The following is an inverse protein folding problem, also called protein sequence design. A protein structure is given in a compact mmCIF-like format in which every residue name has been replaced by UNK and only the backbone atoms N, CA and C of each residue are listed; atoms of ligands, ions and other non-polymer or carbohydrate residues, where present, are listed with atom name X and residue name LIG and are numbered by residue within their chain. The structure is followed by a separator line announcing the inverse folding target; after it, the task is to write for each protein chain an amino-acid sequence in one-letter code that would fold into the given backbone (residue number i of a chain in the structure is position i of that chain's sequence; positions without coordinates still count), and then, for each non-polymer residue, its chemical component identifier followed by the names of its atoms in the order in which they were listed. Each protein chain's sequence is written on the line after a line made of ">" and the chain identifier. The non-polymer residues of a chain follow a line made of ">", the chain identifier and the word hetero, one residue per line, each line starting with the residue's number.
data_IF_431079055633
#
_entry.id   IF_431079055633
#
_cell.length_a   1.000
_cell.length_b   1.000
_cell.length_c   1.000
_cell.angle_alpha   90.00
_cell.angle_beta   90.00
_cell.angle_gamma   90.00
#
_symmetry.space_group_name_H-M   'P 1'
#
loop_
_entity.id
_entity.type
_entity.pdbx_description
1 polymer ?
#
# COMPACT_ATOMS: atom_id res chain seq x y z
N UNK A 1 10.85 3.72 -60.12
CA UNK A 1 11.55 4.18 -61.42
C UNK A 1 11.55 5.70 -61.38
N UNK A 2 12.55 6.50 -61.41
CA UNK A 2 12.83 7.94 -61.62
C UNK A 2 11.30 9.09 -61.45
N UNK A 3 12.23 10.37 -60.94
CA UNK A 3 13.25 10.82 -60.80
C UNK A 3 13.21 12.32 -59.31
N UNK A 4 14.87 12.50 -59.42
CA UNK A 4 15.29 13.42 -58.03
C UNK A 4 14.75 14.88 -58.51
N UNK A 5 14.42 15.84 -57.59
CA UNK A 5 15.41 17.10 -57.51
C UNK A 5 15.78 17.41 -56.31
N UNK A 6 16.59 18.82 -55.95
CA UNK A 6 17.40 19.47 -56.49
C UNK A 6 17.76 20.29 -56.04
N UNK A 7 19.20 20.88 -55.06
CA UNK A 7 19.41 22.53 -54.41
C UNK A 7 18.91 22.80 -53.34
N UNK A 8 19.04 23.74 -52.66
CA UNK A 8 20.31 24.41 -52.33
C UNK A 8 20.36 25.49 -51.34
N UNK A 9 21.26 25.48 -50.81
CA UNK A 9 21.89 26.13 -49.37
C UNK A 9 21.42 28.17 -49.72
N UNK A 10 21.19 28.69 -48.37
CA UNK A 10 21.19 29.90 -48.13
C UNK A 10 22.01 30.19 -46.87
N UNK A 11 22.69 31.09 -46.38
CA UNK A 11 23.46 31.54 -45.28
C UNK A 11 23.03 33.02 -45.13
N UNK A 12 22.72 33.14 -43.66
CA UNK A 12 23.37 35.04 -43.32
C UNK A 12 22.43 35.57 -42.03
N UNK A 13 22.52 36.19 -41.34
CA UNK A 13 23.81 37.04 -41.12
C UNK A 13 24.11 37.53 -40.08
N UNK A 14 24.95 38.00 -39.88
CA UNK A 14 25.24 38.85 -38.25
C UNK A 14 24.99 40.35 -38.21
N UNK A 15 24.48 40.80 -36.95
CA UNK A 15 24.69 42.03 -36.74
C UNK A 15 24.63 42.97 -34.81
N UNK A 16 25.26 43.11 -34.03
CA UNK A 16 26.35 43.99 -34.36
C UNK A 16 25.65 45.55 -33.71
N UNK A 17 26.44 45.91 -32.41
CA UNK A 17 26.73 47.28 -31.89
C UNK A 17 25.39 48.18 -31.80
N UNK A 18 25.54 49.28 -30.89
CA UNK A 18 26.43 49.97 -30.40
C UNK A 18 26.26 51.32 -29.68
N UNK A 19 27.20 51.52 -28.76
CA UNK A 19 27.03 52.96 -27.69
C UNK A 19 27.05 53.08 -26.55
N UNK A 20 27.09 54.20 -25.69
CA UNK A 20 27.90 54.64 -24.91
C UNK A 20 27.70 56.36 -24.73
N UNK A 21 28.11 56.82 -24.13
CA UNK A 21 29.40 56.88 -22.64
C UNK A 21 29.45 57.42 -22.20
N UNK A 22 30.30 57.54 -21.07
CA UNK A 22 31.06 59.04 -20.06
C UNK A 22 30.24 60.22 -19.67
N UNK A 23 30.07 60.17 -18.25
CA UNK A 23 30.25 61.51 -17.86
C UNK A 23 30.50 61.97 -15.89
N UNK A 24 31.65 62.12 -16.25
CA UNK A 24 31.60 62.70 -15.11
C UNK A 24 32.79 63.89 -14.79
N UNK A 25 33.49 64.68 -14.06
CA UNK A 25 32.88 65.07 -12.77
C UNK A 25 32.65 65.99 -11.67
N UNK A 26 31.71 66.24 -10.96
CA UNK A 26 33.06 66.91 -9.62
C UNK A 26 32.37 66.42 -8.07
N UNK A 27 32.95 66.40 -7.46
CA UNK A 27 33.33 66.27 -5.30
C UNK A 27 32.48 67.03 -5.10
N UNK A 28 31.87 66.77 -3.68
CA UNK A 28 32.27 67.80 -2.72
C UNK A 28 31.00 66.62 -1.24
N UNK A 29 31.88 66.67 -0.69
CA UNK A 29 30.64 65.96 0.95
C UNK A 29 30.60 64.48 0.91
N UNK A 30 30.49 63.50 1.38
CA UNK A 30 30.58 63.52 2.82
C UNK A 30 30.60 62.15 3.45
N UNK A 31 31.03 61.54 4.70
CA UNK A 31 30.55 60.28 5.42
C UNK A 31 30.47 59.41 4.89
N UNK A 32 31.78 58.43 5.33
CA UNK A 32 31.92 56.76 4.87
C UNK A 32 30.38 55.82 5.53
N UNK A 33 30.36 55.03 4.61
CA UNK A 33 28.99 54.42 4.58
C UNK A 33 28.74 53.66 6.09
N UNK A 34 27.45 53.49 6.24
CA UNK A 34 27.22 52.43 7.23
C UNK A 34 27.54 50.73 6.57
N UNK A 35 27.85 49.82 7.38
CA UNK A 35 27.87 48.49 6.93
C UNK A 35 26.47 47.79 6.34
N UNK A 36 26.43 47.01 5.32
CA UNK A 36 25.79 46.32 5.06
C UNK A 36 25.27 45.28 5.84
N UNK A 37 24.60 45.03 6.57
CA UNK A 37 23.98 44.17 7.75
C UNK A 37 23.91 42.58 7.31
N UNK A 38 25.16 41.77 6.83
CA UNK A 38 25.10 40.35 6.31
C UNK A 38 24.34 39.28 7.21
N UNK A 39 22.96 39.84 7.39
CA UNK A 39 22.33 38.57 8.07
C UNK A 39 21.47 37.99 6.65
N UNK A 40 21.85 37.44 5.89
CA UNK A 40 21.37 36.53 4.87
C UNK A 40 22.01 35.15 4.84
N UNK A 41 21.16 34.19 5.30
CA UNK A 41 20.78 32.80 5.53
C UNK A 41 21.94 31.90 6.61
N UNK A 42 20.72 31.63 7.45
CA UNK A 42 20.50 30.52 8.07
C UNK A 42 19.19 30.58 8.03
N UNK A 43 18.71 29.95 6.91
CA UNK A 43 18.04 28.81 6.88
C UNK A 43 18.54 27.53 8.25
N UNK A 44 17.36 28.05 9.41
CA UNK A 44 17.88 26.87 10.24
C UNK A 44 16.93 25.56 9.59
N UNK A 45 17.96 24.95 9.12
CA UNK A 45 17.16 23.71 8.56
C UNK A 45 17.03 22.78 9.60
N UNK A 46 15.48 23.06 9.80
CA UNK A 46 14.75 22.28 10.75
C UNK A 46 15.28 20.80 10.73
N UNK A 47 15.18 19.98 11.57
CA UNK A 47 15.83 18.32 11.02
C UNK A 47 14.52 18.02 10.45
N UNK A 48 14.51 17.18 9.84
CA UNK A 48 13.12 16.37 8.78
C UNK A 48 12.31 15.92 9.94
N UNK A 49 11.28 16.19 9.56
CA UNK A 49 10.56 15.48 10.97
C UNK A 49 10.40 14.20 11.42
N UNK A 50 10.75 13.90 12.28
CA UNK A 50 10.97 12.33 13.15
C UNK A 50 10.04 11.64 12.04
N UNK A 51 9.94 10.00 11.11
CA UNK A 51 9.61 9.45 10.66
C UNK A 51 8.52 9.11 11.39
N UNK A 52 7.01 9.81 11.32
CA UNK A 52 6.18 9.57 12.08
C UNK A 52 5.86 8.23 12.67
N UNK A 53 5.65 8.11 14.53
CA UNK A 53 6.51 7.50 15.36
C UNK A 53 5.24 5.93 14.86
N UNK A 54 6.05 4.69 14.18
CA UNK A 54 5.29 3.64 14.29
C UNK A 54 4.58 3.26 15.92
N UNK A 55 3.35 3.36 15.83
CA UNK A 55 2.51 3.43 16.60
C UNK A 55 3.51 1.90 17.55
N UNK A 56 3.53 1.96 18.96
CA UNK A 56 4.45 0.84 19.36
C UNK A 56 3.13 0.14 19.86
N UNK A 57 3.31 -0.86 19.35
CA UNK A 57 2.24 -2.29 19.58
C UNK A 57 2.85 -3.07 20.82
N UNK A 58 1.55 -2.93 21.72
CA UNK A 58 2.22 -3.88 22.85
C UNK A 58 2.01 -5.22 22.51
N UNK A 59 2.54 -5.75 23.45
CA UNK A 59 2.58 -7.52 23.54
C UNK A 59 1.37 -8.21 23.42
N UNK A 60 -0.21 -7.39 23.96
CA UNK A 60 -1.01 -7.62 24.02
C UNK A 60 -1.78 -7.50 22.80
N UNK A 61 -1.48 -6.40 21.89
CA UNK A 61 -1.98 -6.05 20.81
C UNK A 61 -2.46 -7.31 19.89
N UNK A 62 -2.60 -8.17 19.88
CA UNK A 62 -2.84 -9.67 18.70
C UNK A 62 -4.11 -10.11 19.01
N UNK A 63 -4.48 -10.38 17.97
CA UNK A 63 -6.04 -11.61 17.93
C UNK A 63 -5.92 -12.63 18.79
N UNK A 64 -6.19 -13.24 19.39
CA UNK A 64 -7.09 -14.73 20.59
C UNK A 64 -8.10 -14.90 19.83
N UNK A 65 -8.70 -14.88 18.54
CA UNK A 65 -10.00 -15.91 18.51
C UNK A 65 -10.46 -14.46 17.15
N UNK A 66 -10.60 -16.01 16.39
CA UNK A 66 -10.95 -15.63 14.62
C UNK A 66 -12.15 -16.53 14.28
N UNK A 67 -12.83 -15.87 13.95
CA UNK A 67 -14.41 -16.28 13.60
C UNK A 67 -14.82 -15.49 12.18
N UNK A 68 -15.24 -16.73 11.00
CA UNK A 68 -15.88 -15.92 10.08
C UNK A 68 -17.25 -16.20 10.11
N UNK A 69 -18.11 -15.42 9.70
CA UNK A 69 -19.57 -15.20 9.44
C UNK A 69 -19.65 -15.73 7.74
N UNK A 70 -19.94 -16.79 7.82
CA UNK A 70 -20.38 -17.37 6.69
C UNK A 70 -21.70 -17.92 6.51
N UNK A 71 -22.79 -16.73 6.03
CA UNK A 71 -23.84 -16.70 5.83
C UNK A 71 -24.62 -17.99 4.75
N UNK A 72 -23.75 -17.93 4.07
CA UNK A 72 -23.91 -19.62 3.49
C UNK A 72 -23.14 -20.33 3.59
N UNK A 73 -23.68 -21.48 3.98
CA UNK A 73 -23.19 -22.70 4.43
C UNK A 73 -22.73 -23.64 3.15
N UNK A 74 -21.67 -23.24 1.94
CA UNK A 74 -22.03 -23.85 0.83
C UNK A 74 -20.11 -24.92 1.05
N UNK A 75 -20.52 -26.02 0.79
CA UNK A 75 -18.95 -26.77 1.01
C UNK A 75 -18.06 -25.86 0.02
N UNK A 76 -16.59 -25.65 0.36
CA UNK A 76 -15.77 -25.51 -0.27
C UNK A 76 -15.26 -26.65 -0.78
N UNK A 77 -13.99 -26.77 -1.52
CA UNK A 77 -12.91 -27.73 -1.96
C UNK A 77 -12.08 -27.71 -0.73
N UNK A 78 -11.36 -29.07 -0.72
CA UNK A 78 -10.45 -29.48 0.72
C UNK A 78 -9.34 -28.53 0.40
N UNK A 79 -8.82 -27.80 -0.47
CA UNK A 79 -7.28 -27.37 -0.63
C UNK A 79 -7.83 -25.52 0.08
N UNK A 80 -9.29 -25.21 -0.19
CA UNK A 80 -9.65 -24.00 0.16
C UNK A 80 -10.43 -24.08 1.87
N UNK A 81 -10.23 -25.28 2.15
CA UNK A 81 -10.43 -25.06 3.66
C UNK A 81 -9.18 -25.22 4.42
N UNK A 82 -8.49 -26.08 3.94
CA UNK A 82 -6.78 -26.51 4.38
C UNK A 82 -6.14 -24.78 3.89
N UNK A 83 -6.35 -24.05 3.01
CA UNK A 83 -5.60 -22.56 3.50
C UNK A 83 -6.47 -21.55 4.15
N UNK A 84 -8.08 -21.95 4.79
CA UNK A 84 -8.52 -21.05 5.75
C UNK A 84 -8.10 -21.76 7.00
N UNK A 85 -7.71 -22.94 7.77
CA UNK A 85 -7.10 -23.61 8.59
C UNK A 85 -5.79 -23.39 9.14
N UNK A 86 -4.74 -23.42 7.97
CA UNK A 86 -3.36 -22.93 8.16
C UNK A 86 -3.49 -21.46 8.26
N UNK A 87 -3.98 -20.24 7.58
CA UNK A 87 -4.32 -18.79 8.01
C UNK A 87 -4.93 -19.09 9.53
N UNK A 88 -5.86 -19.06 10.08
CA UNK A 88 -6.56 -19.19 10.94
C UNK A 88 -5.43 -19.40 12.23
N UNK A 89 -4.79 -20.61 11.60
CA UNK A 89 -4.06 -21.09 12.95
C UNK A 89 -2.47 -20.12 13.26
N UNK A 90 -2.07 -19.78 11.98
CA UNK A 90 -0.88 -19.10 11.93
C UNK A 90 -1.28 -17.45 12.42
N UNK A 91 -2.46 -17.21 12.16
CA UNK A 91 -2.71 -15.86 13.27
C UNK A 91 -3.41 -15.73 14.26
N UNK A 92 -3.39 -16.96 14.86
CA UNK A 92 -3.55 -17.16 16.22
C UNK A 92 -2.32 -17.02 16.92
N UNK A 93 -1.37 -18.05 16.46
CA UNK A 93 -0.06 -18.53 16.84
C UNK A 93 0.94 -16.70 16.89
N UNK A 94 0.98 -16.07 15.77
CA UNK A 94 1.80 -14.92 15.64
C UNK A 94 0.95 -14.14 14.80
N UNK A 95 0.58 -13.03 15.47
CA UNK A 95 -0.01 -11.76 14.77
C UNK A 95 0.40 -10.43 15.64
N UNK A 96 0.16 -9.34 15.17
CA UNK A 96 0.12 -8.14 15.67
C UNK A 96 -1.19 -7.26 14.84
N UNK A 97 -1.72 -6.90 15.75
CA UNK A 97 -3.48 -6.25 16.03
C UNK A 97 -4.29 -5.29 16.69
N UNK A 98 -3.23 -4.58 16.72
CA UNK A 98 -3.95 -3.13 17.48
C UNK A 98 -5.10 -2.52 17.32
N UNK A 99 -5.87 -2.11 17.84
CA UNK A 99 -7.06 -1.01 17.47
C UNK A 99 -6.66 0.33 18.56
N UNK A 100 -6.92 1.58 17.62
CA UNK A 100 -6.36 2.99 18.19
C UNK A 100 -7.68 2.83 19.62
N UNK A 101 -6.96 3.73 20.53
CA UNK A 101 -7.87 3.65 21.70
C UNK A 101 -8.26 2.63 22.56
N UNK A 102 -8.31 0.94 21.98
CA UNK A 102 -8.12 0.37 22.71
C UNK A 102 -6.95 -0.93 23.63
N UNK A 103 -7.01 -1.71 23.78
CA UNK A 103 -6.18 -2.66 24.40
C UNK A 103 -5.90 -3.72 24.08
N UNK A 104 -5.78 -4.57 23.44
CA UNK A 104 -6.01 -5.77 23.39
C UNK A 104 -6.00 -6.61 24.66
N UNK A 105 -5.70 -8.23 24.82
CA UNK A 105 -6.05 -9.07 23.48
C UNK A 105 -7.52 -9.38 22.58
N UNK A 106 -8.01 -9.19 21.08
CA UNK A 106 -9.01 -8.95 20.71
C UNK A 106 -9.30 -10.22 19.98
N UNK A 107 -10.64 -10.64 20.31
CA UNK A 107 -11.30 -11.48 19.09
C UNK A 107 -11.79 -10.75 17.86
N UNK A 108 -11.88 -11.38 16.53
CA UNK A 108 -11.95 -10.85 15.22
C UNK A 108 -13.38 -11.46 14.83
N UNK A 109 -14.45 -11.26 13.92
CA UNK A 109 -15.54 -11.28 13.72
C UNK A 109 -15.27 -11.35 12.11
N UNK A 110 -14.76 -11.99 11.32
CA UNK A 110 -14.99 -11.35 9.81
C UNK A 110 -16.08 -11.62 9.00
N UNK A 111 -16.81 -11.20 8.01
CA UNK A 111 -18.13 -10.95 7.33
C UNK A 111 -17.85 -10.68 5.91
N UNK A 112 -18.99 -10.84 5.01
CA UNK A 112 -18.99 -10.02 4.14
C UNK A 112 -20.67 -9.56 4.24
N UNK A 113 -20.94 -8.26 3.67
CA UNK A 113 -21.85 -7.66 3.97
C UNK A 113 -21.85 -6.66 2.86
N UNK A 114 -23.26 -6.17 2.27
CA UNK A 114 -23.24 -5.12 1.31
C UNK A 114 -21.78 -5.15 0.72
N UNK A 115 -21.29 -5.23 -0.17
CA UNK A 115 -20.09 -5.39 -0.72
C UNK A 115 -18.98 -4.84 0.23
N UNK A 116 -18.83 -4.86 1.66
CA UNK A 116 -17.78 -4.66 2.63
C UNK A 116 -17.75 -5.97 3.00
N UNK A 117 -15.98 -6.03 3.19
CA UNK A 117 -15.56 -6.92 4.53
C UNK A 117 -15.77 -6.36 5.58
N UNK A 118 -16.73 -6.43 6.70
CA UNK A 118 -16.91 -5.87 7.87
C UNK A 118 -15.47 -6.96 8.67
N UNK A 119 -14.96 -5.56 9.90
CA UNK A 119 -14.91 -6.25 10.74
C UNK A 119 -15.18 -5.58 12.21
N UNK A 120 -16.01 -7.06 12.86
CA UNK A 120 -16.33 -6.93 14.34
C UNK A 120 -15.18 -7.43 15.08
N UNK A 121 -14.93 -6.42 16.21
CA UNK A 121 -13.76 -6.62 16.67
C UNK A 121 -14.20 -7.12 18.49
N UNK A 122 -13.46 -7.40 19.15
CA UNK A 122 -14.59 -7.82 20.62
C UNK A 122 -13.54 -7.86 21.50
N UNK A 123 -13.83 -7.82 22.83
CA UNK A 123 -13.02 -8.97 23.65
C UNK A 123 -13.06 -10.33 24.00
N UNK A 124 -12.31 -10.42 25.20
CA UNK A 124 -12.11 -11.90 25.19
C UNK A 124 -13.31 -12.94 25.91
N UNK A 125 -14.63 -11.76 26.46
CA UNK A 125 -15.67 -12.01 26.66
C UNK A 125 -16.52 -12.14 25.49
N UNK A 126 -16.06 -11.58 24.17
CA UNK A 126 -16.99 -11.64 23.10
C UNK A 126 -17.84 -10.49 22.87
N UNK A 127 -17.57 -9.40 23.46
CA UNK A 127 -18.30 -8.40 24.03
C UNK A 127 -17.71 -7.40 22.75
N UNK A 128 -19.29 -6.83 21.89
CA UNK A 128 -18.35 -6.03 20.63
C UNK A 128 -17.62 -4.32 21.13
N UNK A 129 -16.57 -4.22 20.72
CA UNK A 129 -15.54 -3.37 21.59
C UNK A 129 -16.06 -2.27 19.93
N UNK A 130 -15.66 -2.48 19.30
CA UNK A 130 -16.07 -1.80 17.29
C UNK A 130 -16.15 -2.82 16.46
N UNK A 131 -17.29 -2.19 15.61
CA UNK A 131 -17.33 -2.71 13.97
C UNK A 131 -17.17 -1.53 12.86
N UNK A 132 -16.18 -2.02 12.13
CA UNK A 132 -16.46 -1.27 10.59
C UNK A 132 -16.51 -2.25 9.60
N UNK A 133 -16.61 -1.54 8.54
CA UNK A 133 -16.11 -2.03 7.40
C UNK A 133 -15.57 -1.25 6.00
N UNK A 134 -14.67 -2.30 5.36
CA UNK A 134 -14.10 -1.87 4.01
C UNK A 134 -14.79 -2.43 3.07
N UNK A 135 -15.26 -1.57 2.00
CA UNK A 135 -15.72 -1.59 1.05
C UNK A 135 -14.47 -2.43 0.05
N UNK A 136 -15.56 -3.35 -0.40
CA UNK A 136 -14.81 -4.20 -1.40
C UNK A 136 -14.48 -4.08 -3.12
N UNK A 137 -15.06 -2.49 -3.41
CA UNK A 137 -14.62 -2.24 -4.19
C UNK A 137 -13.32 -1.74 -4.85
N UNK A 138 -12.36 -1.39 -3.88
CA UNK A 138 -11.08 -1.13 -4.20
C UNK A 138 -10.02 -2.91 -3.94
N UNK A 139 -10.91 -3.71 -3.64
CA UNK A 139 -9.98 -5.10 -3.59
C UNK A 139 -10.53 -5.72 -5.27
N UNK A 140 -11.50 -5.67 -5.87
CA UNK A 140 -11.98 -6.29 -7.03
C UNK A 140 -11.18 -6.95 -8.01
N UNK A 141 -9.98 -5.99 -8.22
CA UNK A 141 -8.72 -6.79 -9.01
C UNK A 141 -7.76 -7.37 -8.66
N UNK A 142 -7.61 -7.27 -6.92
CA UNK A 142 -6.67 -8.11 -6.78
C UNK A 142 -7.10 -9.51 -6.38
N UNK A 143 -8.33 -9.54 -6.23
CA UNK A 143 -9.53 -10.90 -5.98
C UNK A 143 -9.82 -11.20 -7.06
N UNK A 144 -9.88 -10.62 -8.46
CA UNK A 144 -9.98 -11.45 -9.79
C UNK A 144 -8.99 -12.24 -9.94
N UNK A 145 -7.99 -11.28 -9.79
CA UNK A 145 -6.28 -11.70 -10.25
C UNK A 145 -6.28 -13.09 -9.35
N UNK A 146 -6.11 -12.59 -8.29
CA UNK A 146 -6.32 -14.26 -7.45
C UNK A 146 -7.28 -15.73 -8.15
N UNK A 147 -8.53 -15.04 -8.44
CA UNK A 147 -9.31 -16.38 -9.17
C UNK A 147 -8.20 -16.81 -10.06
N UNK A 148 -8.09 -16.23 -11.06
CA UNK A 148 -7.91 -16.19 -12.39
C UNK A 148 -6.29 -17.03 -12.59
N UNK A 149 -5.73 -16.85 -11.40
CA UNK A 149 -4.14 -17.56 -10.51
C UNK A 149 -4.56 -19.12 -10.10
N UNK A 150 -5.48 -19.53 -9.22
CA UNK A 150 -5.98 -20.50 -8.84
C UNK A 150 -7.03 -21.59 -10.04
N UNK A 151 -7.61 -20.93 -10.92
CA UNK A 151 -8.41 -21.11 -11.84
C UNK A 151 -7.38 -21.85 -13.07
N UNK A 152 -6.16 -21.21 -13.09
CA UNK A 152 -4.66 -21.67 -13.94
C UNK A 152 -4.11 -22.77 -13.10
N UNK A 153 -4.06 -22.82 -11.71
CA UNK A 153 -3.81 -23.83 -10.97
C UNK A 153 -4.24 -24.90 -11.13
N UNK A 154 -5.64 -24.84 -10.97
CA UNK A 154 -6.73 -26.07 -10.66
C UNK A 154 -7.13 -26.80 -12.32
N UNK A 155 -6.87 -26.13 -13.06
CA UNK A 155 -7.33 -26.90 -14.91
C UNK A 155 -5.94 -27.20 -14.96
N UNK A 156 -4.75 -27.25 -14.54
CA UNK A 156 -3.27 -27.56 -15.37
C UNK A 156 -2.57 -28.46 -14.36
N UNK A 157 -2.63 -28.66 -13.36
CA UNK A 157 -2.37 -29.24 -12.25
C UNK A 157 -2.07 -30.79 -12.72
N UNK A 158 -3.11 -31.23 -13.54
CA UNK A 158 -2.99 -32.80 -13.96
C UNK A 158 -2.19 -32.98 -15.21
N UNK A 159 -2.04 -31.58 -15.41
CA UNK A 159 -1.08 -31.51 -16.91
C UNK A 159 0.26 -31.01 -17.20
N UNK A 160 -0.09 -29.97 -16.12
CA UNK A 160 2.02 -29.14 -15.95
C UNK A 160 2.59 -29.59 -15.28
N UNK A 161 4.04 -29.81 -15.77
CA UNK A 161 5.62 -29.56 -15.03
C UNK A 161 5.64 -29.40 -13.83
N UNK A 162 6.16 -29.44 -13.02
CA UNK A 162 6.53 -29.42 -11.65
C UNK A 162 7.21 -27.11 -11.59
N UNK A 163 7.81 -27.07 -13.01
CA UNK A 163 8.21 -26.08 -12.91
C UNK A 163 7.16 -24.69 -13.26
N UNK A 164 6.28 -25.57 -14.12
CA UNK A 164 4.88 -24.27 -13.94
C UNK A 164 4.16 -24.59 -13.24
N UNK A 165 3.91 -25.34 -11.80
CA UNK A 165 3.54 -25.19 -10.86
C UNK A 165 3.92 -24.40 -9.64
N UNK A 166 5.34 -24.58 -9.66
CA UNK A 166 6.08 -23.55 -8.92
C UNK A 166 6.27 -22.09 -9.15
N UNK A 167 5.89 -21.72 -10.82
CA UNK A 167 5.46 -20.69 -11.45
C UNK A 167 4.07 -19.53 -11.07
N UNK A 168 3.42 -20.61 -11.57
CA UNK A 168 1.45 -20.06 -10.69
C UNK A 168 2.15 -20.16 -9.46
N UNK A 169 2.65 -21.18 -8.60
CA UNK A 169 2.25 -20.96 -7.00
C UNK A 169 3.26 -19.63 -6.28
N UNK A 170 4.17 -18.75 -7.37
CA UNK A 170 5.03 -17.99 -7.21
C UNK A 170 3.69 -16.54 -7.49
N UNK A 171 3.22 -16.68 -8.19
CA UNK A 171 2.38 -16.21 -8.93
C UNK A 171 0.97 -15.29 -7.79
N UNK A 172 0.61 -16.98 -7.07
CA UNK A 172 -0.57 -17.04 -6.24
C UNK A 172 -0.23 -16.03 -4.49
N UNK A 173 1.60 -16.47 -4.17
CA UNK A 173 2.23 -15.65 -3.03
C UNK A 173 2.14 -14.25 -3.49
N UNK A 174 2.41 -14.26 -4.20
CA UNK A 174 2.43 -12.73 -4.62
C UNK A 174 1.46 -11.81 -4.40
N UNK A 175 0.43 -12.08 -4.65
CA UNK A 175 -1.21 -11.46 -4.99
C UNK A 175 -1.45 -11.77 -3.51
N UNK A 176 -1.05 -12.71 -2.74
CA UNK A 176 -1.51 -12.30 -1.13
C UNK A 176 -0.51 -11.10 -0.67
N UNK A 177 1.03 -11.16 -0.76
CA UNK A 177 1.66 -10.36 -0.52
C UNK A 177 1.52 -8.89 -0.63
N UNK A 178 0.99 -8.63 -1.70
CA UNK A 178 0.35 -7.34 -2.74
C UNK A 178 -1.04 -6.99 -1.73
N UNK A 179 -2.42 -8.06 -1.82
CA UNK A 179 -3.31 -7.64 -1.38
C UNK A 179 -3.51 -7.57 0.70
N UNK A 180 -2.23 -8.43 1.09
CA UNK A 180 -1.97 -7.97 2.86
C UNK A 180 -1.47 -6.67 3.15
N UNK A 181 -0.71 -6.16 1.42
CA UNK A 181 -0.04 -4.99 1.99
C UNK A 181 -1.12 -3.91 1.68
N UNK A 182 -2.00 -3.89 0.70
CA UNK A 182 -2.64 -3.44 0.71
C UNK A 182 -4.36 -3.27 1.64
N UNK A 183 -4.67 -4.15 1.88
CA UNK A 183 -5.48 -4.37 3.52
C UNK A 183 -4.84 -3.84 4.45
N UNK A 184 -3.56 -3.94 4.60
CA UNK A 184 -2.69 -3.32 5.71
C UNK A 184 -2.94 -1.50 5.36
N UNK A 185 -2.90 -1.09 4.41
CA UNK A 185 -2.97 0.33 3.79
C UNK A 185 -4.26 0.42 4.31
N UNK A 186 -5.52 -0.06 3.32
CA UNK A 186 -6.38 0.34 3.72
C UNK A 186 -7.16 0.07 5.29
N UNK A 187 -6.44 -0.47 6.57
CA UNK A 187 -6.94 -0.19 8.02
C UNK A 187 -6.14 0.72 8.67
N UNK A 188 -4.99 1.54 8.46
CA UNK A 188 -3.79 1.95 8.90
C UNK A 188 -4.72 3.30 10.12
N UNK A 189 -6.43 3.34 9.54
CA UNK A 189 -6.93 4.25 10.85
C UNK A 189 -7.99 3.67 11.51
N UNK A 190 -8.14 2.16 11.33
CA UNK A 190 -8.97 1.74 12.54
C UNK A 190 -8.23 0.73 12.68
N UNK A 191 -7.31 0.13 12.50
CA UNK A 191 -6.75 -1.07 12.94
C UNK A 191 -5.16 -1.14 12.68
N UNK A 192 -3.99 -1.15 13.60
CA UNK A 192 -2.70 -1.84 12.91
C UNK A 192 -2.04 -2.98 12.77
N UNK A 193 -1.84 -3.22 11.94
CA UNK A 193 -0.96 -4.48 11.94
C UNK A 193 0.01 -5.06 11.20
N UNK A 194 0.82 -5.97 10.89
CA UNK A 194 1.78 -5.88 10.33
C UNK A 194 2.49 -6.37 8.97
N UNK A 195 3.11 -7.18 8.62
CA UNK A 195 2.83 -7.63 6.77
C UNK A 195 2.15 -8.88 6.97
N UNK A 196 2.41 -9.79 7.45
CA UNK A 196 2.24 -10.98 7.82
C UNK A 196 0.59 -11.74 7.71
N UNK A 197 -0.04 -10.76 9.13
CA UNK A 197 -0.79 -10.33 9.86
C UNK A 197 -1.83 -10.12 8.32
N UNK A 198 -1.36 -8.92 7.73
CA UNK A 198 -2.07 -8.43 6.87
C UNK A 198 -2.26 -9.62 5.19
N UNK A 199 -1.27 -10.60 5.31
CA UNK A 199 -0.94 -11.43 4.24
C UNK A 199 -2.39 -12.56 4.42
N UNK A 200 -2.42 -12.82 5.72
CA UNK A 200 -2.91 -13.98 6.40
C UNK A 200 -4.36 -13.85 6.11
N UNK A 201 -5.03 -12.67 6.79
CA UNK A 201 -6.35 -11.37 6.82
C UNK A 201 -6.95 -11.88 5.36
N UNK A 202 -5.74 -11.27 4.21
CA UNK A 202 -5.97 -11.53 2.68
C UNK A 202 -6.63 -12.58 2.59
N UNK A 203 -5.86 -13.70 2.83
CA UNK A 203 -6.15 -15.35 2.83
C UNK A 203 -7.20 -15.14 3.02
N UNK A 204 -7.86 -15.15 4.64
CA UNK A 204 -9.00 -15.08 4.55
C UNK A 204 -10.49 -14.25 4.06
N UNK A 205 -9.82 -13.02 3.40
CA UNK A 205 -10.85 -12.42 2.92
C UNK A 205 -11.24 -13.40 1.24
N UNK A 206 -10.16 -14.07 0.81
CA UNK A 206 -10.55 -14.47 -0.75
C UNK A 206 -11.39 -15.55 -0.19
N UNK A 207 -11.06 -16.32 0.81
CA UNK A 207 -11.79 -17.59 1.43
C UNK A 207 -13.52 -17.48 1.78
N UNK A 208 -12.97 -16.35 2.06
CA UNK A 208 -14.88 -15.28 2.26
C UNK A 208 -15.26 -15.12 0.55
N UNK A 209 -14.63 -14.67 0.05
CA UNK A 209 -15.08 -14.32 -1.31
C UNK A 209 -15.21 -15.31 -2.54
N UNK A 210 -14.65 -16.44 -2.19
CA UNK A 210 -15.29 -17.82 -2.94
C UNK A 210 -16.47 -18.24 -3.03
N UNK A 211 -17.41 -17.94 -1.66
CA UNK A 211 -18.92 -17.76 -1.70
C UNK A 211 -19.70 -16.80 -1.92
N UNK A 212 -19.55 -15.67 -2.22
CA UNK A 212 -20.07 -14.21 -2.31
C UNK A 212 -20.55 -13.94 -3.86
#
# INVERSE_FOLDING_TARGET
>A
MFPRRSGGPGQGRRASGPGGGIGSPRLVGGDPPEHPSVLAGLAVMMPPDPPPEEPLLKETDRLVGITLDERVFVRRRPEVEHERAVAIFDLLEDNRFAVPGLEGPFRLVLSLEDNRLIFDIRDEANRELVRFGLGMTAFRTLVKDYFMVCESYFSAIRTMSPSQIEAIDMGRRALHNEGGSFLRQRLRERAVIDHDTGRRLFTLLCVLHVRA
#
